data_IF_056758349701
#
_entry.id   IF_056758349701
#
_cell.length_a   1.000
_cell.length_b   1.000
_cell.length_c   1.000
_cell.angle_alpha   90.00
_cell.angle_beta   90.00
_cell.angle_gamma   90.00
#
_symmetry.space_group_name_H-M   'P 1'
#
loop_
_entity.id
_entity.type
_entity.pdbx_description
1 polymer ?
#
# COMPACT_ATOMS: atom_id res chain seq x y z
N UNK A 1 16.31 14.40 -1.67
CA UNK A 1 15.85 13.07 -1.14
C UNK A 1 14.56 13.64 -0.64
N UNK A 2 13.40 12.39 -1.34
CA UNK A 2 11.87 12.42 -0.55
C UNK A 2 11.71 11.95 0.07
N UNK A 3 11.51 12.06 1.27
CA UNK A 3 11.38 11.87 2.43
C UNK A 3 9.62 11.98 2.72
N UNK A 4 8.92 10.21 2.94
CA UNK A 4 7.48 10.56 3.45
C UNK A 4 7.26 11.01 5.12
N UNK A 5 6.98 12.09 5.52
CA UNK A 5 6.87 12.35 6.92
C UNK A 5 6.00 11.04 7.58
N UNK A 6 6.23 10.35 8.58
CA UNK A 6 5.43 9.36 9.36
C UNK A 6 4.94 10.10 10.64
N UNK A 7 3.51 10.39 11.31
CA UNK A 7 3.77 10.80 12.40
C UNK A 7 4.43 10.50 13.89
N UNK A 8 5.20 10.78 14.23
CA UNK A 8 5.85 10.36 15.58
C UNK A 8 4.51 9.38 16.45
N UNK A 9 3.05 9.93 16.31
CA UNK A 9 2.81 9.75 17.28
C UNK A 9 0.99 9.13 16.37
N UNK A 10 0.95 7.71 16.21
CA UNK A 10 0.14 6.80 16.03
C UNK A 10 -1.50 7.39 16.62
N UNK A 11 -2.58 7.19 15.95
CA UNK A 11 -4.25 7.73 16.09
C UNK A 11 -5.28 6.80 15.89
N UNK A 12 -5.72 5.81 16.35
CA UNK A 12 -7.29 5.67 16.05
C UNK A 12 -7.74 6.23 14.19
N UNK A 13 -7.96 5.31 12.95
CA UNK A 13 -8.37 6.08 12.18
C UNK A 13 -7.36 6.63 10.91
N UNK A 14 -5.94 6.31 11.31
CA UNK A 14 -4.99 6.83 10.44
C UNK A 14 -5.04 5.91 8.56
N UNK A 15 -5.06 6.39 7.81
CA UNK A 15 -5.18 5.80 6.44
C UNK A 15 -4.25 5.99 5.75
N UNK A 16 -3.77 5.30 5.02
CA UNK A 16 -2.61 5.78 3.57
C UNK A 16 -3.53 5.65 2.39
N UNK A 17 -3.30 6.44 1.25
CA UNK A 17 -3.85 5.77 -0.02
C UNK A 17 -2.51 5.38 -0.87
N UNK A 18 -2.35 4.46 -1.48
CA UNK A 18 -1.28 3.58 -1.85
C UNK A 18 -2.11 3.60 -3.74
N UNK A 19 -0.99 4.36 -4.36
CA UNK A 19 -1.29 3.99 -5.85
C UNK A 19 -0.39 2.80 -6.39
N UNK A 20 -0.25 2.24 -7.36
CA UNK A 20 0.60 1.40 -8.17
C UNK A 20 0.11 0.83 -9.18
N UNK A 21 1.18 1.59 -10.07
CA UNK A 21 1.04 0.70 -11.43
C UNK A 21 1.35 -0.64 -11.39
N UNK A 22 0.42 -1.90 -12.00
CA UNK A 22 0.77 -3.31 -11.76
C UNK A 22 0.93 -3.97 -13.30
N UNK A 23 2.09 -4.53 -13.36
CA UNK A 23 2.83 -5.46 -14.44
C UNK A 23 1.76 -6.51 -14.71
N UNK A 24 0.56 -6.64 -14.90
CA UNK A 24 -0.19 -8.46 -14.66
C UNK A 24 0.10 -9.41 -15.71
N UNK A 25 0.32 -9.30 -16.72
CA UNK A 25 0.88 -9.78 -17.72
C UNK A 25 0.44 -12.09 -17.23
N UNK A 26 1.07 -12.35 -16.43
CA UNK A 26 0.76 -13.61 -15.76
C UNK A 26 -0.74 -13.74 -15.60
N UNK A 27 -1.55 -12.64 -14.78
CA UNK A 27 -2.57 -13.19 -14.13
C UNK A 27 -3.55 -12.82 -14.86
N UNK A 28 -3.98 -12.84 -16.28
CA UNK A 28 -4.98 -12.78 -17.35
C UNK A 28 -5.31 -11.59 -17.15
N UNK A 29 -4.76 -10.54 -16.42
CA UNK A 29 -5.53 -9.42 -16.43
C UNK A 29 -4.58 -7.98 -17.19
N UNK A 30 -5.08 -6.87 -18.04
CA UNK A 30 -4.43 -5.71 -18.53
C UNK A 30 -3.04 -5.72 -18.22
N UNK A 31 -2.64 -5.73 -18.37
CA UNK A 31 -1.44 -5.01 -18.25
C UNK A 31 -1.24 -3.46 -17.84
N UNK A 32 -0.45 -3.06 -16.85
CA UNK A 32 -0.27 -1.83 -17.20
C UNK A 32 -1.11 -1.18 -16.56
N UNK A 33 -2.33 -1.64 -15.84
CA UNK A 33 -3.29 -0.85 -15.12
C UNK A 33 -3.08 -0.20 -13.83
N UNK A 34 -3.54 1.05 -13.43
CA UNK A 34 -2.99 1.51 -11.93
C UNK A 34 -4.20 1.30 -10.98
N UNK A 35 -3.56 0.75 -9.52
CA UNK A 35 -4.67 0.42 -8.99
C UNK A 35 -4.34 1.60 -7.57
N UNK A 36 -5.54 1.33 -6.46
CA UNK A 36 -5.40 2.23 -5.37
C UNK A 36 -6.00 1.47 -4.33
N UNK A 37 -6.03 1.53 -3.26
CA UNK A 37 -6.10 0.96 -1.62
C UNK A 37 -6.06 1.68 -0.45
N UNK A 38 -6.84 2.03 -0.01
CA UNK A 38 -7.00 3.06 1.43
C UNK A 38 -7.03 1.46 2.54
N UNK A 39 -5.36 1.59 2.96
CA UNK A 39 -4.92 0.82 3.80
C UNK A 39 -5.18 1.72 5.65
N UNK A 40 -6.25 1.15 6.48
CA UNK A 40 -5.82 1.64 8.08
C UNK A 40 -4.18 1.13 7.94
N UNK A 41 -3.48 2.15 8.91
CA UNK A 41 -2.45 2.04 9.59
C UNK A 41 -2.36 1.58 11.40
N UNK A 42 -1.84 0.24 10.92
CA UNK A 42 -1.69 -0.25 12.64
C UNK A 42 -1.00 0.52 13.43
N UNK A 43 -1.63 0.21 14.49
CA UNK A 43 -0.76 1.20 15.87
C UNK A 43 1.00 0.91 15.58
N UNK A 44 1.65 2.05 16.25
CA UNK A 44 3.17 1.58 15.72
C UNK A 44 3.73 2.64 16.54
N UNK A 45 5.07 2.50 16.99
CA UNK A 45 5.68 3.08 18.15
C UNK A 45 6.52 4.89 17.23
N UNK A 46 6.92 5.27 18.37
CA UNK A 46 6.94 6.96 17.98
C UNK A 46 8.41 6.55 17.23
N UNK A 47 9.11 5.65 17.53
CA UNK A 47 10.24 5.87 16.43
C UNK A 47 9.92 5.17 15.27
N UNK A 48 10.02 5.84 14.07
CA UNK A 48 9.53 5.41 12.68
C UNK A 48 11.00 5.94 11.83
N UNK A 49 11.65 4.42 11.45
CA UNK A 49 12.31 4.01 10.10
C UNK A 49 12.04 4.21 9.11
N UNK A 50 10.47 3.93 8.55
CA UNK A 50 10.41 4.07 7.34
C UNK A 50 8.78 2.96 7.17
N UNK A 51 8.11 3.10 6.08
CA UNK A 51 7.03 2.43 5.70
C UNK A 51 7.45 1.37 4.79
N UNK A 52 6.60 0.08 5.23
CA UNK A 52 6.75 -0.49 3.99
C UNK A 52 5.22 -1.44 3.51
N UNK A 53 5.45 -1.37 2.30
CA UNK A 53 4.09 -2.01 1.61
C UNK A 53 3.84 -3.30 1.28
N UNK A 54 3.45 -4.29 1.64
CA UNK A 54 3.78 -5.68 1.39
C UNK A 54 2.54 -6.28 0.07
N UNK A 55 2.70 -6.45 -1.19
CA UNK A 55 1.85 -6.82 -2.33
C UNK A 55 1.71 -8.09 -1.97
N UNK A 56 0.79 -8.36 -1.92
CA UNK A 56 -0.37 -10.04 -1.47
C UNK A 56 -0.91 -9.96 -2.58
N UNK A 57 -0.92 -11.45 -3.24
CA UNK A 57 -2.07 -12.15 -3.82
C UNK A 57 -3.45 -11.38 -3.83
N UNK A 58 -3.91 -11.78 -4.89
CA UNK A 58 -5.67 -10.70 -5.60
C UNK A 58 -5.79 -9.56 -5.15
N UNK A 59 -4.29 -9.17 -5.73
CA UNK A 59 -4.40 -7.22 -5.68
C UNK A 59 -4.38 -6.47 -4.25
N UNK A 60 -4.20 -7.46 -3.12
CA UNK A 60 -4.56 -7.15 -0.96
C UNK A 60 -3.21 -6.60 -1.36
N UNK A 61 -3.49 -5.54 -0.23
CA UNK A 61 -1.98 -4.81 0.29
C UNK A 61 -1.91 -4.95 1.86
N UNK A 62 -1.13 -4.58 2.62
CA UNK A 62 -0.95 -4.24 3.99
C UNK A 62 0.33 -3.74 4.13
N UNK A 63 0.21 -2.70 5.18
CA UNK A 63 1.31 -1.62 5.36
C UNK A 63 1.80 -1.37 6.67
N UNK A 64 3.07 -1.84 6.96
CA UNK A 64 3.39 -1.98 7.90
C UNK A 64 4.37 -0.55 8.21
N UNK A 65 4.67 0.34 9.19
CA UNK A 65 5.57 0.56 9.58
C UNK A 65 6.90 0.56 10.40
N UNK A 66 7.78 0.47 9.96
CA UNK A 66 8.99 0.39 10.65
C UNK A 66 9.33 0.83 12.04
N UNK A 67 9.09 0.55 13.11
CA UNK A 67 9.00 1.15 14.65
C UNK A 67 9.91 0.82 15.48
N UNK A 68 10.70 -0.72 15.08
CA UNK A 68 11.46 -1.47 15.91
C UNK A 68 12.45 -1.88 15.46
N UNK A 69 13.70 -1.66 16.05
CA UNK A 69 14.91 -2.39 15.42
C UNK A 69 14.57 -4.09 15.07
N UNK A 70 15.20 -4.80 13.88
CA UNK A 70 15.39 -6.27 13.49
C UNK A 70 14.29 -6.34 12.87
N UNK A 71 13.89 -7.93 12.40
CA UNK A 71 13.18 -8.46 11.25
C UNK A 71 11.29 -8.09 11.66
N UNK A 72 11.07 -7.67 10.63
CA UNK A 72 9.32 -7.30 10.30
C UNK A 72 8.76 -8.27 10.56
N UNK A 73 7.69 -8.28 11.55
CA UNK A 73 6.55 -9.33 11.66
C UNK A 73 5.98 -9.54 10.03
N UNK A 74 6.20 -11.31 10.05
CA UNK A 74 5.44 -11.70 8.93
C UNK A 74 3.69 -11.63 8.58
N UNK A 75 3.52 -10.66 7.58
CA UNK A 75 2.23 -10.48 6.87
C UNK A 75 1.39 -12.40 6.77
N UNK A 76 -0.02 -12.19 7.89
CA UNK A 76 -0.56 -13.30 7.70
C UNK A 76 -1.95 -12.91 6.18
N UNK A 77 -2.34 -13.68 5.65
CA UNK A 77 -3.47 -13.86 4.99
C UNK A 77 -4.87 -13.02 5.81
N UNK A 78 -4.87 -13.32 7.20
CA UNK A 78 -5.89 -13.01 8.09
C UNK A 78 -5.70 -11.85 8.65
N UNK A 79 -4.47 -11.04 8.47
CA UNK A 79 -4.10 -9.60 9.01
C UNK A 79 -5.14 -8.74 9.01
N UNK A 80 -5.94 -8.05 10.07
CA UNK A 80 -7.67 -7.38 9.72
C UNK A 80 -6.90 -5.87 9.20
N UNK A 81 -5.44 -5.48 9.14
CA UNK A 81 -4.87 -4.40 8.32
C UNK A 81 -4.97 -4.18 6.88
N UNK A 82 -5.06 -5.71 5.89
CA UNK A 82 -5.30 -6.09 4.75
C UNK A 82 -6.45 -5.16 4.04
N UNK A 83 -5.91 -4.28 3.41
CA UNK A 83 -6.70 -3.82 2.44
C UNK A 83 -6.65 -4.18 0.70
N UNK A 84 -8.10 -3.93 0.22
CA UNK A 84 -8.41 -4.78 -0.78
C UNK A 84 -7.95 -3.81 -2.69
N UNK A 85 -7.24 -3.78 -3.20
CA UNK A 85 -6.64 -2.97 -3.65
C UNK A 85 -7.72 -3.20 -5.03
N UNK A 86 -8.37 -1.97 -5.57
CA UNK A 86 -9.08 -1.51 -7.18
C UNK A 86 -8.59 -0.90 -8.18
N UNK A 87 -9.25 -0.83 -9.32
CA UNK A 87 -8.57 -0.01 -10.53
C UNK A 87 -8.67 1.69 -10.18
N UNK A 88 -7.86 2.20 -10.43
CA UNK A 88 -7.29 3.71 -10.03
C UNK A 88 -8.58 4.40 -11.60
N UNK A 89 -9.52 4.93 -11.46
CA UNK A 89 -9.90 5.43 -12.50
C UNK A 89 -9.48 6.66 -12.88
N UNK A 90 -9.22 7.36 -12.40
CA UNK A 90 -8.56 8.96 -12.55
C UNK A 90 -7.21 8.29 -13.35
N UNK A 91 -6.62 7.82 -12.80
CA UNK A 91 -4.80 7.17 -13.49
C UNK A 91 -4.83 6.23 -14.73
N UNK A 92 -5.83 5.98 -15.00
CA UNK A 92 -6.43 5.01 -15.84
C UNK A 92 -6.83 5.84 -17.03
N UNK A 93 -8.24 6.59 -16.83
CA UNK A 93 -8.22 7.77 -17.86
C UNK A 93 -7.47 8.54 -18.67
N UNK A 94 -6.29 8.85 -17.71
CA UNK A 94 -5.33 9.83 -17.55
C UNK A 94 -4.39 9.45 -19.25
N UNK A 95 -4.81 7.92 -19.53
CA UNK A 95 -3.63 7.07 -20.56
C UNK A 95 -4.65 7.20 -21.48
N UNK A 96 -5.82 7.49 -21.85
CA UNK A 96 -6.75 7.55 -23.18
C UNK A 96 -6.35 8.76 -23.50
N UNK A 97 -5.48 9.58 -23.09
CA UNK A 97 -5.57 11.56 -23.17
C UNK A 97 -4.35 11.87 -23.80
N UNK A 98 -3.37 10.85 -24.02
CA UNK A 98 -2.29 10.63 -23.84
C UNK A 98 -1.44 10.10 -25.47
N UNK A 99 -2.46 10.18 -26.09
CA UNK A 99 -1.83 9.77 -27.33
C UNK A 99 -1.85 10.67 -28.42
#
# INVERSE_FOLDING_TARGET
MCCIGIPSHWRPGMRLVVKWKANKTLDGKTPSQWYTATAEVPPYDSRTAGLVVHFLPGDRIRVQVRDKSGILERVDDRDPYVAQGVLDPELNENKENAQ
#
